data_IF_175358348609
#
_entry.id   IF_175358348609
#
_cell.length_a   1.000
_cell.length_b   1.000
_cell.length_c   1.000
_cell.angle_alpha   90.00
_cell.angle_beta   90.00
_cell.angle_gamma   90.00
#
_symmetry.space_group_name_H-M   'P 1'
#
loop_
_entity.id
_entity.type
_entity.pdbx_description
1 polymer ?
#
# COMPACT_ATOMS: atom_id res chain seq x y z
N UNK A 1 92.93 0.65 -30.70
CA UNK A 1 91.75 0.45 -29.37
C UNK A 1 90.99 0.73 -29.56
N UNK A 2 90.60 2.31 -29.54
CA UNK A 2 89.08 2.62 -29.72
C UNK A 2 87.75 2.38 -29.83
N UNK A 3 88.10 1.30 -31.05
CA UNK A 3 87.09 0.78 -32.06
C UNK A 3 86.66 -0.46 -31.32
N UNK A 4 87.26 -1.31 -30.55
CA UNK A 4 87.29 -2.48 -29.97
C UNK A 4 86.43 -2.16 -28.50
N UNK A 5 86.75 -1.34 -28.03
CA UNK A 5 85.99 -0.84 -27.06
C UNK A 5 84.74 -0.26 -27.02
N UNK A 6 84.22 0.88 -28.26
CA UNK A 6 82.95 1.08 -28.96
C UNK A 6 82.41 0.01 -29.19
N UNK A 7 82.31 -1.21 -29.46
CA UNK A 7 81.38 -2.44 -30.34
C UNK A 7 81.18 -3.01 -28.78
N UNK A 8 81.94 -2.99 -27.63
CA UNK A 8 81.99 -3.89 -26.29
C UNK A 8 80.27 -3.04 -25.90
N UNK A 9 80.52 -2.00 -25.45
CA UNK A 9 79.56 -1.04 -25.26
C UNK A 9 78.11 -1.43 -26.23
N UNK A 10 78.28 -0.82 -27.68
CA UNK A 10 76.97 -1.00 -27.67
C UNK A 10 76.24 -2.75 -27.89
N UNK A 11 77.38 -3.86 -28.08
CA UNK A 11 76.57 -5.16 -27.93
C UNK A 11 76.11 -5.60 -26.11
N UNK A 12 76.77 -4.45 -25.46
CA UNK A 12 76.02 -4.57 -23.81
C UNK A 12 74.68 -3.60 -23.86
N UNK A 13 74.37 -2.66 -24.84
CA UNK A 13 73.48 -2.06 -24.53
C UNK A 13 72.36 -2.48 -25.45
N UNK A 14 72.67 -3.07 -26.25
CA UNK A 14 71.36 -4.25 -27.09
C UNK A 14 71.17 -5.39 -26.15
N UNK A 15 72.15 -6.09 -25.64
CA UNK A 15 71.84 -7.09 -24.54
C UNK A 15 70.61 -6.72 -23.55
N UNK A 16 71.50 -5.52 -22.81
CA UNK A 16 70.71 -5.04 -22.03
C UNK A 16 68.77 -4.54 -22.63
N UNK A 17 68.80 -3.78 -23.85
CA UNK A 17 67.58 -4.00 -23.95
C UNK A 17 66.82 -5.17 -24.37
N UNK A 18 67.59 -6.01 -24.70
CA UNK A 18 67.10 -7.65 -25.03
C UNK A 18 66.29 -8.16 -23.73
N UNK A 19 67.31 -8.03 -22.66
CA UNK A 19 67.01 -8.59 -21.16
C UNK A 19 65.55 -7.43 -20.71
N UNK A 20 65.67 -6.44 -21.07
CA UNK A 20 64.47 -5.63 -20.53
C UNK A 20 63.08 -5.89 -20.97
N UNK A 21 62.89 -6.50 -22.28
CA UNK A 21 62.25 -6.73 -23.76
C UNK A 21 61.76 -8.13 -23.57
N UNK A 22 62.68 -8.72 -22.62
CA UNK A 22 62.19 -10.35 -22.26
C UNK A 22 61.28 -10.22 -20.93
N UNK A 23 61.57 -9.35 -19.91
CA UNK A 23 61.13 -9.10 -18.67
C UNK A 23 59.85 -8.37 -19.18
N UNK A 24 59.56 -7.78 -19.55
CA UNK A 24 58.21 -7.15 -20.37
C UNK A 24 57.43 -7.60 -20.95
N UNK A 25 57.88 -8.68 -21.83
CA UNK A 25 56.72 -9.76 -22.13
C UNK A 25 56.78 -10.91 -21.25
N UNK A 26 57.38 -11.14 -20.36
CA UNK A 26 57.12 -12.35 -19.16
C UNK A 26 56.01 -11.61 -18.44
N UNK A 27 56.04 -10.52 -18.33
CA UNK A 27 55.12 -8.97 -17.45
C UNK A 27 53.74 -9.11 -17.82
N UNK A 28 53.82 -9.18 -19.29
CA UNK A 28 52.35 -9.07 -20.00
C UNK A 28 51.41 -10.27 -19.61
N UNK A 29 50.31 -9.50 -18.93
CA UNK A 29 49.39 -10.76 -18.47
C UNK A 29 48.67 -11.63 -20.04
N UNK A 30 48.94 -13.05 -19.96
CA UNK A 30 48.50 -13.75 -20.99
C UNK A 30 46.63 -13.34 -20.96
N UNK A 31 46.56 -12.87 -22.68
CA UNK A 31 45.33 -12.28 -22.94
C UNK A 31 43.89 -13.66 -22.60
N UNK A 32 44.72 -15.21 -21.85
CA UNK A 32 43.89 -15.90 -21.58
C UNK A 32 43.73 -15.89 -20.18
N UNK A 33 44.63 -15.15 -19.27
CA UNK A 33 44.17 -14.45 -17.94
C UNK A 33 43.57 -13.39 -18.10
N UNK A 34 43.38 -12.51 -18.79
CA UNK A 34 42.51 -10.83 -18.70
C UNK A 34 41.14 -11.66 -19.54
N UNK A 35 40.87 -12.71 -20.22
CA UNK A 35 40.00 -12.84 -20.90
C UNK A 35 39.06 -13.87 -19.57
N UNK A 36 39.88 -14.62 -19.11
CA UNK A 36 39.22 -15.47 -17.69
C UNK A 36 38.79 -14.62 -16.62
N UNK A 37 39.34 -13.68 -15.95
CA UNK A 37 38.54 -12.40 -15.23
C UNK A 37 37.54 -11.66 -15.75
N UNK A 38 37.75 -11.55 -16.67
CA UNK A 38 36.71 -10.58 -17.46
C UNK A 38 35.40 -11.51 -17.33
N UNK A 39 35.15 -12.85 -17.56
CA UNK A 39 34.15 -13.63 -17.79
C UNK A 39 33.76 -13.76 -16.15
N UNK A 40 34.95 -14.60 -15.35
CA UNK A 40 34.75 -14.17 -13.84
C UNK A 40 33.99 -13.40 -13.37
N UNK A 41 34.50 -12.00 -13.70
CA UNK A 41 33.62 -10.92 -13.33
C UNK A 41 32.53 -10.34 -13.91
N UNK A 42 32.07 -10.52 -14.95
CA UNK A 42 30.87 -11.42 -15.85
C UNK A 42 29.83 -11.89 -14.67
N UNK A 43 30.30 -12.98 -14.38
CA UNK A 43 29.57 -14.11 -13.77
C UNK A 43 29.38 -13.64 -12.54
N UNK A 44 30.16 -13.17 -11.87
CA UNK A 44 30.00 -12.63 -10.41
C UNK A 44 28.87 -11.22 -10.53
N UNK A 45 28.92 -10.28 -11.29
CA UNK A 45 28.20 -9.54 -11.57
C UNK A 45 26.21 -10.02 -11.93
N UNK A 46 26.41 -10.88 -12.65
CA UNK A 46 25.27 -11.94 -13.10
C UNK A 46 24.57 -12.17 -11.70
N UNK A 47 25.79 -12.95 -10.60
CA UNK A 47 25.22 -13.46 -9.41
C UNK A 47 24.54 -12.70 -8.88
N UNK A 48 25.17 -11.26 -8.46
CA UNK A 48 24.95 -9.85 -7.28
C UNK A 48 23.53 -9.86 -8.25
N UNK A 49 23.23 -9.52 -9.33
CA UNK A 49 21.75 -8.84 -10.31
C UNK A 49 20.67 -9.57 -9.44
N UNK A 50 20.96 -11.82 -9.66
CA UNK A 50 20.14 -12.85 -9.35
C UNK A 50 20.15 -12.29 -7.96
N UNK A 51 20.86 -12.03 -6.79
CA UNK A 51 20.71 -11.87 -5.30
C UNK A 51 19.82 -10.85 -5.32
N UNK A 52 19.94 -9.86 -6.42
CA UNK A 52 18.86 -8.45 -5.89
C UNK A 52 17.52 -8.38 -6.34
N UNK A 53 17.56 -9.17 -7.64
CA UNK A 53 16.09 -9.34 -7.71
C UNK A 53 15.08 -10.49 -6.73
N UNK A 54 15.77 -11.46 -6.42
CA UNK A 54 15.19 -12.28 -5.09
C UNK A 54 15.10 -11.12 -4.04
N UNK A 55 15.78 -10.25 -3.59
CA UNK A 55 16.12 -9.10 -2.65
C UNK A 55 14.67 -8.28 -2.54
N UNK A 56 14.64 -7.81 -4.06
CA UNK A 56 13.42 -7.00 -4.48
C UNK A 56 11.76 -7.73 -3.85
N UNK A 57 12.00 -8.79 -4.78
CA UNK A 57 10.72 -9.71 -4.54
C UNK A 57 10.30 -9.96 -3.18
N UNK A 58 11.05 -10.13 -2.29
CA UNK A 58 11.20 -10.21 -0.83
C UNK A 58 11.06 -9.22 -0.30
N UNK A 59 11.46 -7.77 -0.23
CA UNK A 59 11.05 -6.68 0.03
C UNK A 59 9.35 -6.37 -0.21
N UNK A 60 9.34 -6.78 -1.54
CA UNK A 60 7.81 -5.93 -1.96
C UNK A 60 6.62 -6.97 -1.34
N UNK A 61 6.63 -8.37 -0.87
CA UNK A 61 6.35 -9.44 -0.18
C UNK A 61 5.78 -9.29 1.37
N UNK A 62 6.97 -8.50 1.71
CA UNK A 62 7.21 -8.49 3.03
C UNK A 62 6.84 -7.27 3.82
N UNK A 63 5.65 -6.49 3.96
CA UNK A 63 5.38 -5.14 3.77
C UNK A 63 6.20 -4.49 5.74
N UNK A 64 6.08 -5.45 6.45
CA UNK A 64 7.04 -5.24 7.93
C UNK A 64 8.57 -5.63 7.89
N UNK A 65 9.10 -5.67 6.73
CA UNK A 65 10.77 -5.62 6.66
C UNK A 65 11.56 -4.48 7.71
N UNK A 66 12.22 -5.29 8.26
CA UNK A 66 13.42 -4.04 9.12
C UNK A 66 14.45 -4.46 8.07
N UNK A 67 14.76 -5.68 8.35
CA UNK A 67 15.71 -5.86 7.29
C UNK A 67 15.96 -7.60 6.67
N UNK A 68 16.74 -7.48 6.03
CA UNK A 68 16.97 -9.00 5.02
C UNK A 68 18.16 -9.25 5.48
N UNK A 69 18.77 -10.42 4.85
CA UNK A 69 20.09 -11.24 4.78
C UNK A 69 19.33 -12.32 4.07
N UNK A 70 19.89 -12.62 2.58
CA UNK A 70 19.18 -13.50 1.58
C UNK A 70 20.97 -13.79 1.20
N UNK A 71 20.94 -15.25 1.47
CA UNK A 71 22.06 -16.05 0.74
C UNK A 71 22.29 -17.32 0.14
N UNK A 72 23.08 -17.20 -1.16
CA UNK A 72 23.16 -18.63 -1.91
C UNK A 72 24.35 -19.12 -1.68
N UNK A 73 24.70 -19.90 -1.16
CA UNK A 73 25.99 -20.82 -0.92
C UNK A 73 25.89 -22.56 -1.57
N UNK A 74 26.65 -22.91 -1.88
CA UNK A 74 27.06 -23.95 -2.77
C UNK A 74 26.95 -25.05 -2.18
N UNK A 75 26.23 -25.93 -1.88
CA UNK A 75 26.03 -27.45 -0.86
C UNK A 75 26.27 -28.65 -1.78
N UNK A 76 27.26 -29.64 -1.82
CA UNK A 76 27.32 -30.27 -2.85
C UNK A 76 27.48 -29.93 -4.38
N UNK A 77 26.26 -30.76 -4.88
CA UNK A 77 26.26 -30.64 -6.83
C UNK A 77 25.19 -29.26 -6.45
N UNK A 78 24.50 -28.96 -5.69
CA UNK A 78 22.98 -28.21 -5.86
C UNK A 78 23.70 -26.26 -4.89
N UNK A 79 23.03 -25.86 -4.88
CA UNK A 79 23.13 -24.70 -4.12
C UNK A 79 21.51 -24.52 -3.21
N UNK A 80 21.92 -23.95 -2.17
CA UNK A 80 21.35 -23.66 -0.75
C UNK A 80 20.61 -21.95 -0.86
N UNK A 81 19.58 -22.10 -0.85
CA UNK A 81 19.54 -20.20 -0.76
C UNK A 81 18.73 -20.53 0.31
N UNK A 82 19.18 -19.19 1.52
CA UNK A 82 18.70 -19.27 2.41
C UNK A 82 18.36 -17.61 2.92
N UNK A 83 17.53 -17.57 3.72
CA UNK A 83 17.16 -16.25 3.66
C UNK A 83 16.33 -15.77 5.30
N UNK A 84 16.96 -14.03 5.77
CA UNK A 84 16.39 -14.14 7.23
C UNK A 84 15.97 -12.87 7.04
N UNK A 85 14.57 -12.76 7.23
CA UNK A 85 13.41 -11.87 7.48
C UNK A 85 13.74 -10.95 8.87
N UNK A 86 13.76 -10.00 9.37
CA UNK A 86 13.70 -9.68 10.59
C UNK A 86 12.61 -8.34 10.17
N UNK A 87 11.38 -8.39 10.97
CA UNK A 87 10.26 -7.26 11.02
C UNK A 87 10.66 -5.80 11.66
N UNK A 88 9.98 -5.35 11.94
CA UNK A 88 9.31 -3.81 12.90
C UNK A 88 9.16 -4.48 14.02
N UNK A 89 8.83 -5.84 14.16
CA UNK A 89 7.90 -6.40 15.31
C UNK A 89 9.21 -6.94 16.15
N UNK A 90 10.08 -7.20 15.67
CA UNK A 90 11.51 -7.91 15.88
C UNK A 90 10.87 -9.38 15.78
N UNK A 91 9.96 -10.12 15.15
CA UNK A 91 9.87 -11.14 14.55
C UNK A 91 11.00 -11.25 13.54
N UNK A 92 11.40 -12.77 14.15
CA UNK A 92 12.78 -13.22 12.55
C UNK A 92 12.11 -14.27 11.91
N UNK A 93 12.05 -14.28 10.64
CA UNK A 93 11.76 -15.33 10.09
C UNK A 93 12.80 -16.11 8.88
N UNK A 94 13.10 -17.12 9.34
CA UNK A 94 14.35 -17.89 8.34
C UNK A 94 13.94 -18.91 7.75
N UNK A 95 14.25 -19.18 6.38
CA UNK A 95 13.61 -20.56 5.80
C UNK A 95 14.98 -20.94 4.53
N UNK A 96 14.99 -22.03 4.23
CA UNK A 96 15.49 -22.26 3.21
C UNK A 96 15.45 -23.16 1.97
N UNK A 97 16.20 -23.17 1.13
CA UNK A 97 15.76 -24.32 -0.27
C UNK A 97 16.67 -24.61 -1.16
N UNK A 98 17.09 -25.38 -1.83
CA UNK A 98 17.79 -26.08 -2.90
C UNK A 98 17.06 -26.09 -3.96
N UNK A 99 18.49 -26.05 -4.63
CA UNK A 99 18.57 -25.54 -6.36
C UNK A 99 19.19 -26.98 -7.18
N UNK A 100 18.57 -27.48 -8.44
CA UNK A 100 19.76 -28.34 -8.45
C UNK A 100 21.28 -28.22 -9.41
N UNK A 101 21.04 -26.95 -9.39
CA UNK A 101 22.33 -26.26 -10.37
C UNK A 101 23.19 -25.32 -9.60
N UNK A 102 24.49 -24.69 -9.78
CA UNK A 102 24.72 -23.56 -8.81
C UNK A 102 25.86 -23.57 -10.09
N UNK A 103 26.15 -21.90 -10.35
CA UNK A 103 27.38 -21.16 -11.40
C UNK A 103 27.83 -20.24 -10.10
N UNK A 104 27.81 -20.34 -9.18
CA UNK A 104 28.51 -19.60 -8.50
C UNK A 104 27.20 -19.18 -6.69
N UNK A 105 28.12 -18.21 -5.57
CA UNK A 105 27.37 -17.93 -4.61
C UNK A 105 27.24 -16.42 -4.43
N UNK A 106 25.63 -15.93 -4.06
CA UNK A 106 25.80 -14.48 -3.44
C UNK A 106 25.45 -14.18 -2.10
N UNK A 107 25.12 -13.36 -1.78
CA UNK A 107 24.94 -12.09 -0.64
C UNK A 107 24.57 -10.93 -0.48
N UNK A 108 23.36 -10.72 0.19
CA UNK A 108 22.49 -9.31 -0.08
C UNK A 108 22.05 -9.48 1.14
N UNK A 109 22.31 -7.88 1.75
CA UNK A 109 21.81 -7.47 2.43
C UNK A 109 20.75 -6.72 2.39
N UNK A 110 19.46 -6.56 2.86
CA UNK A 110 18.50 -5.29 2.99
C UNK A 110 18.07 -4.65 4.39
N UNK A 111 18.37 -3.42 4.36
CA UNK A 111 18.22 -2.37 5.42
C UNK A 111 17.25 -1.66 4.92
N UNK A 112 16.15 -0.91 6.00
CA UNK A 112 15.08 0.00 6.19
C UNK A 112 15.92 1.03 6.91
N UNK A 113 16.35 2.40 6.87
CA UNK A 113 16.44 3.49 7.48
C UNK A 113 15.27 4.45 7.15
N UNK A 114 15.00 5.35 7.95
CA UNK A 114 14.34 6.53 7.83
C UNK A 114 15.74 8.25 8.08
N UNK A 115 15.38 8.69 6.62
CA UNK A 115 16.21 9.67 6.41
C UNK A 115 15.26 11.12 6.26
N UNK A 116 16.12 12.28 6.56
CA UNK A 116 15.57 13.35 6.00
C UNK A 116 16.27 14.25 5.39
N UNK A 117 15.21 14.11 4.08
CA UNK A 117 15.67 15.23 2.77
C UNK A 117 15.42 16.62 3.11
N UNK A 118 16.74 17.26 3.07
CA UNK A 118 16.08 19.09 3.09
C UNK A 118 15.61 18.86 2.03
N UNK A 119 14.31 19.22 2.18
CA UNK A 119 13.40 20.10 0.79
C UNK A 119 12.46 21.49 1.48
N UNK A 120 13.06 22.54 1.13
CA UNK A 120 12.33 23.61 1.16
C UNK A 120 12.03 23.79 2.60
N UNK A 121 13.10 24.01 3.72
CA UNK A 121 12.87 24.71 4.89
C UNK A 121 12.08 24.12 6.04
N UNK A 122 11.43 22.10 5.30
CA UNK A 122 10.69 21.25 5.99
C UNK A 122 11.21 19.40 5.80
N UNK A 123 12.09 20.01 7.29
CA UNK A 123 12.21 18.13 7.30
C UNK A 123 11.26 17.45 6.60
N UNK A 124 11.24 16.75 6.02
CA UNK A 124 10.13 15.76 5.79
C UNK A 124 11.33 13.93 5.54
N UNK A 125 10.41 13.19 6.31
CA UNK A 125 10.65 11.50 7.00
C UNK A 125 10.72 11.19 5.41
N UNK A 126 11.92 10.41 5.18
CA UNK A 126 11.94 9.29 3.92
C UNK A 126 12.09 7.94 4.36
N UNK A 127 11.23 7.08 4.01
CA UNK A 127 11.73 5.46 4.11
C UNK A 127 12.44 5.18 2.96
N UNK A 128 13.21 4.77 3.64
CA UNK A 128 14.91 4.36 2.68
C UNK A 128 15.27 2.68 2.96
N UNK A 129 15.15 2.30 1.92
CA UNK A 129 15.52 0.74 1.66
C UNK A 129 16.45 0.78 0.73
N UNK A 130 17.53 0.23 1.50
CA UNK A 130 19.09 0.08 0.81
C UNK A 130 19.29 -1.62 0.70
N UNK A 131 19.53 -2.16 -0.37
CA UNK A 131 19.60 -3.46 -0.72
C UNK A 131 21.01 -3.59 -1.43
N UNK A 132 22.10 -4.34 -0.97
CA UNK A 132 23.53 -4.39 -1.38
C UNK A 132 23.53 -5.89 -1.76
N UNK A 133 23.45 -5.98 -2.54
CA UNK A 133 23.90 -7.76 -2.98
C UNK A 133 25.60 -8.33 -4.01
N UNK A 134 26.18 -9.07 -3.76
CA UNK A 134 27.21 -9.41 -3.88
C UNK A 134 27.64 -11.09 -4.34
N UNK A 135 28.24 -10.71 -5.54
CA UNK A 135 28.13 -11.71 -6.30
C UNK A 135 29.38 -12.70 -5.86
N UNK A 136 29.82 -13.83 -5.87
CA UNK A 136 31.09 -14.76 -6.06
C UNK A 136 31.22 -15.68 -6.82
N UNK A 137 32.26 -15.85 -7.59
CA UNK A 137 32.70 -16.55 -8.67
C UNK A 137 33.59 -17.72 -7.68
N UNK A 138 33.68 -18.30 -7.19
CA UNK A 138 34.36 -19.20 -6.55
C UNK A 138 36.01 -19.01 -7.51
N UNK A 139 37.52 -18.92 -6.68
CA UNK A 139 38.48 -19.63 -8.13
C UNK A 139 39.00 -20.16 -7.29
N UNK A 140 40.16 -21.30 -8.00
CA UNK A 140 40.84 -21.74 -7.18
C UNK A 140 42.28 -21.26 -7.13
N UNK A 141 42.14 -20.40 -7.42
CA UNK A 141 43.98 -19.17 -7.27
C UNK A 141 43.24 -18.11 -5.80
N UNK A 142 43.43 -17.83 -4.50
CA UNK A 142 43.57 -17.25 -3.76
C UNK A 142 42.66 -16.08 -3.62
N UNK A 143 41.75 -15.48 -4.45
CA UNK A 143 40.98 -14.52 -4.43
C UNK A 143 39.72 -14.95 -5.03
N UNK A 144 38.88 -14.97 -5.07
CA UNK A 144 37.15 -14.77 -5.70
C UNK A 144 36.99 -13.45 -5.95
N UNK A 145 36.58 -13.77 -7.07
CA UNK A 145 35.90 -12.50 -7.92
C UNK A 145 34.57 -12.17 -7.35
N UNK A 146 34.79 -11.10 -7.52
CA UNK A 146 33.09 -10.23 -6.74
C UNK A 146 32.82 -9.13 -7.48
N UNK A 147 32.17 -8.98 -7.58
CA UNK A 147 31.25 -7.87 -7.82
C UNK A 147 29.88 -7.80 -6.95
N UNK A 148 29.54 -6.50 -6.48
CA UNK A 148 28.53 -6.06 -5.65
C UNK A 148 27.54 -4.85 -6.76
N UNK A 149 26.46 -4.81 -6.20
CA UNK A 149 25.55 -3.86 -6.54
C UNK A 149 24.92 -3.28 -5.61
N UNK A 150 24.83 -1.77 -5.48
CA UNK A 150 23.71 -1.62 -3.73
C UNK A 150 22.57 -0.24 -4.67
N UNK A 151 21.95 -0.89 -4.36
CA UNK A 151 20.23 -0.06 -4.54
C UNK A 151 19.58 0.71 -3.79
N UNK A 152 19.37 1.67 -3.91
CA UNK A 152 18.33 3.13 -2.97
C UNK A 152 16.94 2.98 -3.46
N UNK A 153 16.07 2.55 -2.92
CA UNK A 153 15.06 2.74 -3.24
C UNK A 153 14.14 3.44 -2.16
N UNK A 154 13.04 3.80 -2.45
CA UNK A 154 11.88 4.51 -1.11
C UNK A 154 10.54 3.26 -1.38
N UNK A 155 9.74 3.14 -0.27
CA UNK A 155 8.85 2.86 -0.35
C UNK A 155 7.30 4.02 -0.04
N UNK A 156 6.45 4.08 -0.87
CA UNK A 156 5.94 4.51 -0.30
C UNK A 156 4.84 4.25 0.68
N UNK A 157 4.63 4.77 1.78
CA UNK A 157 3.32 4.14 2.58
C UNK A 157 2.16 4.56 1.72
N UNK A 158 1.12 3.45 1.71
CA UNK A 158 -0.04 3.83 1.56
C UNK A 158 -1.06 4.16 2.87
N UNK A 159 -1.28 5.08 2.81
CA UNK A 159 -2.17 5.49 3.84
C UNK A 159 -3.58 4.76 3.10
N UNK A 160 -3.40 3.13 4.25
CA UNK A 160 -5.00 2.53 3.83
C UNK A 160 -6.46 3.01 5.16
N UNK A 161 -6.70 4.02 4.34
CA UNK A 161 -7.60 4.71 4.95
C UNK A 161 -9.35 4.21 4.58
N UNK A 162 -10.01 3.61 5.06
CA UNK A 162 -11.26 2.94 4.71
C UNK A 162 -12.35 4.09 4.91
N UNK A 163 -11.99 5.49 5.50
CA UNK A 163 -12.82 7.01 5.34
C UNK A 163 -12.92 7.39 3.85
N UNK A 164 -11.49 7.22 3.17
CA UNK A 164 -11.00 8.00 1.87
C UNK A 164 -12.16 7.61 0.80
N UNK A 165 -12.27 5.99 0.74
CA UNK A 165 -13.58 5.72 -0.22
C UNK A 165 -14.68 6.13 -0.55
N UNK A 166 -15.65 6.72 -1.27
CA UNK A 166 -16.72 6.86 -1.27
C UNK A 166 -17.98 5.99 -0.46
N UNK A 167 -17.58 4.13 -1.00
CA UNK A 167 -18.13 2.66 -0.61
C UNK A 167 -16.67 2.16 -0.41
N UNK A 168 -16.94 1.40 1.02
CA UNK A 168 -15.71 0.91 1.52
C UNK A 168 -16.67 -0.37 2.10
N UNK A 169 -16.24 -1.93 1.18
CA UNK A 169 -17.09 -2.82 1.53
C UNK A 169 -16.22 -3.71 2.45
N UNK A 170 -16.57 -4.41 3.37
CA UNK A 170 -15.65 -5.28 3.81
C UNK A 170 -15.75 -6.97 3.04
N UNK A 171 -16.67 -6.89 2.64
CA UNK A 171 -17.02 -8.22 1.72
C UNK A 171 -16.94 -8.01 -0.02
N UNK A 172 -17.91 -7.77 -0.43
CA UNK A 172 -18.35 -7.59 -1.84
C UNK A 172 -18.98 -5.74 -1.89
N UNK A 173 -18.37 -5.46 -3.41
CA UNK A 173 -19.57 -4.07 -3.91
C UNK A 173 -20.28 -4.55 -5.09
N UNK A 174 -21.71 -4.33 -4.55
CA UNK A 174 -22.70 -3.82 -6.06
C UNK A 174 -23.41 -2.44 -6.42
N UNK A 175 -22.93 -2.42 -7.67
CA UNK A 175 -23.28 -1.08 -8.45
C UNK A 175 -23.93 -0.86 -9.40
N UNK A 176 -25.53 -1.13 -8.71
CA UNK A 176 -26.56 -1.48 -9.80
C UNK A 176 -27.03 -0.48 -10.56
N UNK A 177 -28.10 -0.65 -11.32
CA UNK A 177 -29.22 0.50 -11.60
C UNK A 177 -28.60 1.44 -12.25
N UNK A 178 -29.08 2.86 -12.37
CA UNK A 178 -29.03 4.05 -12.64
C UNK A 178 -28.11 4.80 -11.91
N UNK A 179 -27.28 3.63 -10.94
CA UNK A 179 -26.72 4.69 -9.60
C UNK A 179 -25.47 5.67 -9.68
N UNK A 180 -25.23 6.31 -9.12
CA UNK A 180 -23.76 7.35 -9.44
C UNK A 180 -22.77 7.02 -7.77
N UNK A 181 -21.62 6.75 -8.32
CA UNK A 181 -20.61 6.24 -7.14
C UNK A 181 -19.27 7.39 -7.44
N UNK A 182 -19.30 8.34 -6.54
CA UNK A 182 -17.83 9.23 -6.80
C UNK A 182 -16.64 9.30 -5.73
N UNK A 183 -15.49 8.99 -5.94
CA UNK A 183 -14.81 9.46 -5.05
C UNK A 183 -14.47 10.71 -5.16
N UNK A 184 -13.53 11.42 -4.15
CA UNK A 184 -12.95 12.58 -3.79
C UNK A 184 -13.07 13.59 -5.31
N UNK A 185 -13.11 14.40 -5.57
CA UNK A 185 -12.28 14.93 -6.67
C UNK A 185 -11.20 15.61 -6.61
N UNK A 186 -10.83 15.44 -7.36
CA UNK A 186 -9.05 15.85 -7.58
C UNK A 186 -8.94 17.37 -8.39
N UNK A 187 -7.93 17.63 -8.00
CA UNK A 187 -7.59 19.14 -8.49
C UNK A 187 -7.49 19.39 -9.99
N UNK A 188 -7.22 18.04 -10.54
CA UNK A 188 -7.01 18.22 -12.06
C UNK A 188 -8.57 17.98 -12.71
N UNK A 189 -9.70 17.73 -12.03
CA UNK A 189 -10.91 17.56 -12.23
C UNK A 189 -11.04 16.23 -12.54
N UNK A 190 -10.34 14.73 -12.20
CA UNK A 190 -10.62 13.74 -11.71
C UNK A 190 -11.09 13.02 -10.51
N UNK A 191 -11.00 12.17 -10.49
CA UNK A 191 -11.61 11.62 -9.06
C UNK A 191 -11.05 10.03 -8.77
N UNK A 192 -10.65 10.42 -7.30
CA UNK A 192 -9.85 9.88 -6.67
C UNK A 192 -10.53 8.16 -6.65
N UNK A 193 -9.96 6.98 -6.09
CA UNK A 193 -10.68 5.67 -6.51
C UNK A 193 -11.92 5.56 -5.53
N UNK A 194 -13.49 5.34 -6.16
CA UNK A 194 -14.38 5.89 -4.96
C UNK A 194 -14.85 4.17 -4.43
N UNK A 195 -14.42 3.51 -5.02
CA UNK A 195 -14.86 2.17 -4.51
C UNK A 195 -13.50 1.03 -3.94
N UNK A 196 -14.03 0.60 -2.88
CA UNK A 196 -13.26 -0.28 -2.20
C UNK A 196 -13.65 -1.64 -1.43
N UNK A 197 -13.25 -3.01 -2.37
CA UNK A 197 -14.24 -4.17 -1.78
C UNK A 197 -12.86 -5.03 -1.27
N UNK A 198 -12.87 -5.96 -0.32
CA UNK A 198 -11.98 -6.72 -0.18
C UNK A 198 -12.40 -8.40 -1.00
N UNK A 199 -13.83 -8.50 -1.56
CA UNK A 199 -13.83 -9.55 -2.39
C UNK A 199 -14.17 -8.47 -3.80
N UNK A 200 -15.53 -9.21 -4.51
CA UNK A 200 -15.65 -8.74 -5.81
C UNK A 200 -16.26 -7.46 -5.94
N UNK A 201 -16.36 -6.47 -6.36
CA UNK A 201 -17.22 -5.59 -7.29
C UNK A 201 -17.88 -5.81 -8.22
N UNK A 202 -18.99 -5.66 -8.16
CA UNK A 202 -19.91 -6.15 -9.58
C UNK A 202 -20.56 -4.89 -10.13
N UNK A 203 -20.85 -4.73 -11.43
CA UNK A 203 -21.71 -3.45 -11.75
C UNK A 203 -22.70 -3.84 -12.55
N UNK A 204 -23.64 -4.35 -12.31
CA UNK A 204 -24.68 -4.89 -12.93
C UNK A 204 -25.43 -3.48 -13.49
N UNK A 205 -25.88 -2.92 -14.93
CA UNK A 205 -26.71 -2.35 -15.93
C UNK A 205 -25.86 -1.19 -15.84
N UNK A 206 -26.71 -0.31 -15.54
CA UNK A 206 -26.05 1.47 -15.90
C UNK A 206 -25.48 1.84 -14.63
N UNK A 207 -24.92 1.81 -13.82
CA UNK A 207 -24.05 2.03 -12.93
C UNK A 207 -22.66 2.51 -13.09
N UNK A 208 -22.37 3.95 -12.75
CA UNK A 208 -21.51 4.73 -12.76
C UNK A 208 -20.98 5.11 -11.85
N UNK A 209 -19.41 4.86 -12.37
CA UNK A 209 -18.73 4.67 -10.67
C UNK A 209 -17.46 6.02 -11.87
N UNK A 210 -17.16 6.93 -10.54
CA UNK A 210 -16.31 8.21 -11.34
C UNK A 210 -16.71 8.73 -13.08
N UNK A 211 -17.91 8.92 -12.54
CA UNK A 211 -18.37 8.99 -14.35
C UNK A 211 -18.10 8.91 -15.54
N UNK A 212 -17.90 7.40 -15.87
CA UNK A 212 -18.02 6.34 -16.33
C UNK A 212 -18.75 5.18 -15.92
N UNK A 213 -19.56 5.07 -16.89
CA UNK A 213 -19.88 3.27 -17.11
C UNK A 213 -18.88 2.24 -17.58
N UNK A 214 -17.85 2.82 -17.88
CA UNK A 214 -16.97 1.62 -18.12
C UNK A 214 -15.80 1.89 -17.07
N UNK A 215 -15.93 1.39 -15.72
CA UNK A 215 -14.82 1.93 -14.70
C UNK A 215 -13.71 0.74 -14.73
N UNK A 216 -12.68 1.39 -14.31
CA UNK A 216 -11.51 0.78 -14.43
C UNK A 216 -10.91 0.03 -13.05
N UNK A 217 -10.54 -1.24 -12.75
CA UNK A 217 -9.99 -1.64 -11.98
C UNK A 217 -8.57 -1.49 -11.28
N UNK A 218 -8.08 -0.77 -10.37
CA UNK A 218 -6.98 0.09 -9.68
C UNK A 218 -7.78 1.21 -10.18
N UNK A 219 -7.80 2.15 -10.96
CA UNK A 219 -8.18 3.31 -10.78
C UNK A 219 -9.68 4.23 -10.58
N UNK A 220 -10.97 3.30 -10.88
CA UNK A 220 -12.07 3.76 -10.41
C UNK A 220 -12.80 3.12 -8.88
N UNK A 221 -12.39 1.72 -8.95
CA UNK A 221 -12.85 0.89 -8.09
C UNK A 221 -11.56 -0.16 -7.88
N UNK A 222 -11.53 -0.36 -6.81
CA UNK A 222 -10.75 -1.70 -5.99
C UNK A 222 -11.36 -2.99 -5.54
N UNK A 223 -10.72 -3.82 -5.83
CA UNK A 223 -11.86 -5.14 -5.98
C UNK A 223 -10.97 -6.35 -5.63
N UNK A 224 -10.99 -7.13 -4.57
CA UNK A 224 -10.28 -8.71 -4.23
C UNK A 224 -9.01 -8.14 -3.42
N UNK A 225 -9.01 -6.96 -2.70
CA UNK A 225 -7.64 -6.56 -2.16
C UNK A 225 -7.80 -6.35 -0.62
N UNK A 226 -7.23 -7.50 0.39
CA UNK A 226 -7.32 -7.23 1.72
C UNK A 226 -6.62 -6.47 2.79
N UNK A 227 -5.84 -5.39 1.74
CA UNK A 227 -5.02 -4.59 2.26
C UNK A 227 -5.72 -3.26 3.57
N UNK A 228 -6.70 -2.91 3.18
CA UNK A 228 -7.44 -1.65 3.54
C UNK A 228 -8.18 -2.67 4.56
N UNK A 229 -8.17 -2.30 6.22
CA UNK A 229 -8.61 -3.02 7.23
C UNK A 229 -9.77 -1.95 7.29
N UNK A 230 -10.89 -2.50 7.67
CA UNK A 230 -11.94 -1.87 8.28
C UNK A 230 -11.49 -1.18 9.69
N UNK A 231 -11.95 0.30 9.97
CA UNK A 231 -12.04 0.79 10.90
C UNK A 231 -12.47 1.08 11.89
N UNK A 232 -11.18 0.57 13.12
CA UNK A 232 -12.28 -0.08 14.38
C UNK A 232 -12.60 1.72 15.17
N UNK A 233 -13.94 1.23 15.04
CA UNK A 233 -14.57 2.52 15.98
C UNK A 233 -14.67 2.89 17.53
N UNK A 234 -14.31 3.47 17.99
CA UNK A 234 -14.66 3.49 19.99
C UNK A 234 -16.21 3.74 19.87
N UNK A 235 -16.63 1.86 19.76
CA UNK A 235 -18.06 1.76 19.95
C UNK A 235 -18.48 2.51 21.18
N UNK A 236 -18.02 2.18 22.21
CA UNK A 236 -18.49 2.17 23.55
C UNK A 236 -18.80 3.82 23.30
N UNK A 237 -17.95 4.68 23.19
CA UNK A 237 -17.55 6.13 23.20
C UNK A 237 -18.86 6.49 22.65
N UNK A 238 -18.78 5.95 21.10
CA UNK A 238 -19.83 6.59 20.01
C UNK A 238 -21.42 6.27 20.35
N UNK A 239 -21.25 5.23 20.92
CA UNK A 239 -22.45 4.52 21.80
C UNK A 239 -23.06 5.68 22.92
N UNK A 240 -21.84 5.93 23.99
CA UNK A 240 -22.53 7.16 24.51
C UNK A 240 -22.86 8.27 24.28
N UNK A 241 -22.07 8.79 23.27
CA UNK A 241 -22.21 10.11 22.83
C UNK A 241 -24.08 9.59 22.13
N UNK A 242 -24.34 9.01 21.40
CA UNK A 242 -25.97 8.72 21.05
C UNK A 242 -26.86 8.32 22.14
N UNK A 243 -26.30 7.30 23.20
CA UNK A 243 -27.31 7.82 23.97
C UNK A 243 -27.73 9.07 25.02
N UNK A 244 -26.31 9.55 25.37
CA UNK A 244 -26.76 11.04 25.78
C UNK A 244 -27.68 12.36 24.96
N UNK A 245 -27.81 12.05 23.48
CA UNK A 245 -28.32 12.32 22.40
C UNK A 245 -29.87 12.12 22.24
N UNK A 246 -29.99 10.93 23.24
CA UNK A 246 -31.25 10.36 22.59
C UNK A 246 -31.37 9.77 21.37
N UNK A 247 -30.55 9.85 21.11
CA UNK A 247 -30.22 8.90 19.29
C UNK A 247 -29.77 7.40 19.51
N UNK A 248 -29.57 6.68 20.77
CA UNK A 248 -29.43 5.12 20.52
C UNK A 248 -30.78 4.58 20.69
N UNK A 249 -30.59 3.56 19.76
CA UNK A 249 -31.83 2.47 19.67
C UNK A 249 -31.12 1.16 19.53
N UNK A 250 -31.95 -0.15 20.20
CA UNK A 250 -31.30 -0.92 20.02
C UNK A 250 -32.83 -1.97 19.75
N UNK A 251 -32.52 -3.32 18.70
CA UNK A 251 -33.91 -3.95 17.69
C UNK A 251 -33.65 -4.34 16.74
N UNK A 252 -34.55 -5.14 15.68
CA UNK A 252 -34.70 -5.60 14.84
C UNK A 252 -34.99 -5.15 13.43
N UNK A 253 -35.71 -3.63 13.55
CA UNK A 253 -36.19 -2.83 12.49
C UNK A 253 -36.61 -1.38 13.32
N UNK A 254 -35.11 -0.64 13.35
CA UNK A 254 -35.35 0.69 13.32
C UNK A 254 -35.29 2.20 12.78
N UNK A 255 -36.44 2.29 12.75
CA UNK A 255 -36.96 3.55 11.68
C UNK A 255 -35.99 4.93 11.93
N UNK A 256 -34.71 5.77 11.11
CA UNK A 256 -34.07 6.46 11.37
C UNK A 256 -34.83 7.69 11.25
N UNK A 257 -35.62 7.61 10.51
CA UNK A 257 -36.33 9.02 10.60
C UNK A 257 -37.42 9.31 11.64
N UNK A 258 -37.52 8.64 12.13
CA UNK A 258 -38.29 8.89 13.83
C UNK A 258 -37.39 9.37 14.57
N UNK A 259 -36.44 9.00 14.63
CA UNK A 259 -35.04 9.60 15.11
C UNK A 259 -34.75 11.47 14.77
N UNK A 260 -34.84 11.40 13.55
CA UNK A 260 -34.65 12.24 12.71
C UNK A 260 -35.70 13.54 13.06
N UNK A 261 -36.77 12.99 13.18
CA UNK A 261 -38.02 13.97 12.94
C UNK A 261 -38.20 14.23 15.01
N UNK A 262 -38.56 13.54 15.05
CA UNK A 262 -39.01 13.64 16.83
C UNK A 262 -37.74 13.95 17.35
N UNK A 263 -36.57 13.85 17.55
CA UNK A 263 -35.34 14.03 18.50
C UNK A 263 -34.62 15.31 17.51
N UNK A 264 -33.93 15.30 16.37
CA UNK A 264 -33.11 15.91 15.80
C UNK A 264 -33.76 17.62 15.62
N UNK A 265 -34.34 17.24 14.81
CA UNK A 265 -35.67 17.96 14.12
C UNK A 265 -35.96 18.90 15.40
N UNK A 266 -36.38 18.47 16.44
CA UNK A 266 -36.90 19.07 17.31
C UNK A 266 -36.04 20.07 18.27
N UNK A 267 -34.88 19.93 18.19
CA UNK A 267 -33.89 20.48 19.13
C UNK A 267 -32.86 21.66 18.51
N UNK A 268 -32.96 23.08 18.89
CA UNK A 268 -32.83 24.01 18.32
C UNK A 268 -31.23 24.26 17.86
N UNK A 269 -30.71 23.25 18.55
CA UNK A 269 -29.17 23.80 18.62
C UNK A 269 -28.56 22.62 17.67
N UNK A 270 -29.04 21.73 17.27
CA UNK A 270 -28.92 20.73 16.39
C UNK A 270 -29.19 21.00 14.84
N UNK A 271 -30.83 21.68 14.54
CA UNK A 271 -31.22 21.66 13.78
C UNK A 271 -32.40 23.10 13.40
N UNK A 272 -31.92 24.08 12.43
CA UNK A 272 -32.52 25.57 11.99
C UNK A 272 -33.87 25.22 11.70
N UNK A 273 -35.15 24.83 11.91
CA UNK A 273 -36.33 25.07 11.34
C UNK A 273 -36.61 25.75 10.40
N UNK A 274 -36.25 27.29 10.37
CA UNK A 274 -36.01 28.50 9.80
C UNK A 274 -35.12 28.16 8.03
N UNK A 275 -34.54 27.69 8.14
CA UNK A 275 -33.59 28.00 6.94
C UNK A 275 -32.99 26.26 6.19
N UNK A 276 -33.75 25.42 7.24
CA UNK A 276 -33.43 23.91 7.17
C UNK A 276 -32.28 23.54 7.11
N UNK A 277 -31.14 24.07 7.98
CA UNK A 277 -29.65 23.62 8.00
C UNK A 277 -29.46 22.99 9.20
N UNK A 278 -28.50 22.20 9.21
CA UNK A 278 -27.97 21.47 10.41
C UNK A 278 -26.96 22.58 11.34
N UNK A 279 -26.74 22.51 12.41
CA UNK A 279 -25.88 23.48 13.17
C UNK A 279 -24.59 22.69 13.81
N UNK A 280 -24.84 21.31 13.73
CA UNK A 280 -23.73 20.39 14.30
C UNK A 280 -23.45 19.50 13.03
N UNK A 281 -21.94 19.23 13.50
CA UNK A 281 -21.75 17.68 12.92
C UNK A 281 -21.94 16.82 14.31
N UNK A 282 -21.68 16.66 14.96
CA UNK A 282 -21.96 15.76 16.54
C UNK A 282 -22.84 14.81 16.81
N UNK A 283 -24.01 14.48 15.68
CA UNK A 283 -25.00 13.99 15.64
C UNK A 283 -24.34 12.53 15.28
N UNK A 284 -24.42 11.55 16.31
CA UNK A 284 -24.11 9.97 16.38
C UNK A 284 -25.55 9.67 16.05
N UNK A 285 -26.48 8.89 15.37
CA UNK A 285 -27.60 7.77 15.44
C UNK A 285 -27.20 6.37 16.06
N UNK A 286 -27.04 5.70 16.66
CA UNK A 286 -26.33 4.41 16.79
C UNK A 286 -26.91 3.48 17.20
N UNK A 287 -27.55 2.42 16.56
CA UNK A 287 -28.25 1.38 16.12
C UNK A 287 -27.75 -0.33 16.60
N UNK A 288 -28.24 -0.69 17.63
CA UNK A 288 -27.74 -1.92 18.26
C UNK A 288 -28.67 -2.83 17.36
N UNK A 289 -28.73 -3.31 16.03
CA UNK A 289 -29.37 -4.30 15.40
C UNK A 289 -29.74 -4.08 14.08
N UNK A 290 -30.36 -3.92 13.66
CA UNK A 290 -31.17 -3.78 12.01
C UNK A 290 -31.59 -2.16 12.06
N UNK A 291 -31.85 -1.13 11.05
CA UNK A 291 -32.49 -0.20 10.67
C UNK A 291 -33.00 0.09 9.36
N UNK A 292 -33.56 0.96 8.95
CA UNK A 292 -34.23 1.37 7.75
C UNK A 292 -34.59 2.67 8.00
N UNK A 293 -34.20 3.62 6.38
CA UNK A 293 -34.31 4.50 6.61
C UNK A 293 -35.41 5.00 5.16
N UNK A 294 -36.43 5.27 5.45
CA UNK A 294 -37.51 5.52 4.12
C UNK A 294 -38.30 6.32 4.50
N UNK A 295 -37.38 7.89 4.15
CA UNK A 295 -38.31 8.60 4.11
C UNK A 295 -37.74 9.80 3.01
N UNK A 296 -37.80 11.10 3.13
CA UNK A 296 -37.70 12.14 2.11
C UNK A 296 -37.00 13.16 3.35
N UNK A 297 -35.58 12.88 4.21
CA UNK A 297 -35.08 13.98 5.13
C UNK A 297 -33.77 13.62 4.35
N UNK A 298 -33.24 15.37 5.65
CA UNK A 298 -31.81 15.51 5.41
C UNK A 298 -31.46 14.86 6.48
N UNK A 299 -30.36 14.54 7.10
CA UNK A 299 -29.44 14.43 7.93
C UNK A 299 -27.70 14.56 7.99
N UNK A 300 -27.26 14.94 8.76
CA UNK A 300 -26.12 15.54 8.64
C UNK A 300 -25.13 15.20 10.10
N UNK A 301 -24.32 13.85 10.12
CA UNK A 301 -23.60 13.38 11.44
C UNK A 301 -23.41 11.73 10.85
N UNK A 302 -23.02 11.37 11.84
CA UNK A 302 -22.67 9.63 11.61
C UNK A 302 -23.95 8.77 12.10
N UNK A 303 -24.39 7.97 10.95
CA UNK A 303 -25.13 6.62 11.14
C UNK A 303 -24.28 5.37 11.61
N UNK A 304 -24.66 4.49 12.59
CA UNK A 304 -23.88 3.59 12.77
C UNK A 304 -24.92 2.80 13.28
N UNK A 305 -25.00 1.43 12.21
CA UNK A 305 -25.73 0.17 12.53
C UNK A 305 -24.84 -1.11 12.96
N UNK A 306 -25.06 -2.01 14.21
CA UNK A 306 -24.46 -2.99 14.11
C UNK A 306 -24.91 -4.09 13.43
N UNK A 307 -26.38 -4.33 12.78
CA UNK A 307 -26.90 -4.86 11.65
C UNK A 307 -26.93 -4.48 10.53
N UNK A 308 -27.72 -4.99 9.63
CA UNK A 308 -28.55 -4.53 8.23
C UNK A 308 -28.77 -3.59 8.00
N UNK A 309 -28.59 -2.26 7.61
CA UNK A 309 -29.27 -1.27 7.32
C UNK A 309 -30.00 -1.09 5.68
N UNK A 310 -30.97 -0.79 5.55
CA UNK A 310 -31.78 -0.09 4.61
C UNK A 310 -31.72 1.25 4.12
N UNK A 311 -31.16 1.74 3.29
CA UNK A 311 -31.51 3.48 3.23
C UNK A 311 -32.61 3.24 2.14
N UNK A 312 -33.48 3.34 1.66
CA UNK A 312 -34.84 3.81 0.68
C UNK A 312 -35.38 4.59 0.58
N UNK A 313 -36.03 4.63 -0.69
CA UNK A 313 -37.13 5.87 -0.62
C UNK A 313 -37.04 6.49 -2.14
N UNK A 314 -38.32 6.92 -2.57
CA UNK A 314 -38.60 7.99 -4.13
C UNK A 314 -37.96 9.29 -3.83
N UNK A 315 -37.84 9.77 -2.78
CA UNK A 315 -37.61 11.16 -2.23
C UNK A 315 -36.11 11.15 -2.01
N UNK A 316 -35.25 12.21 -2.31
CA UNK A 316 -34.10 12.76 -2.01
C UNK A 316 -33.48 12.61 -0.91
N UNK A 317 -33.02 11.31 0.30
CA UNK A 317 -33.03 11.37 2.10
C UNK A 317 -31.72 11.78 1.03
N UNK A 318 -30.88 12.66 1.83
CA UNK A 318 -29.68 13.26 1.84
C UNK A 318 -29.05 13.24 3.14
N UNK A 319 -28.07 12.50 3.07
CA UNK A 319 -26.93 12.14 3.86
C UNK A 319 -25.72 12.66 3.87
N UNK A 320 -25.45 13.80 4.31
CA UNK A 320 -24.21 14.55 4.70
C UNK A 320 -23.21 13.68 5.94
N UNK A 321 -22.51 13.09 5.49
CA UNK A 321 -21.27 12.30 6.34
C UNK A 321 -21.15 10.90 6.27
N UNK A 322 -21.42 10.30 7.46
CA UNK A 322 -20.60 8.71 7.64
C UNK A 322 -21.59 8.03 8.27
N UNK A 323 -21.93 6.63 6.92
CA UNK A 323 -22.69 5.91 7.12
C UNK A 323 -22.02 4.73 7.43
N UNK A 324 -22.11 4.11 8.63
CA UNK A 324 -21.32 2.72 9.03
C UNK A 324 -22.51 1.91 9.45
N UNK A 325 -21.83 0.26 8.47
CA UNK A 325 -23.24 -0.72 8.53
C UNK A 325 -22.41 -1.65 8.78
N UNK A 326 -21.83 -2.08 9.73
CA UNK A 326 -20.81 -2.93 10.12
C UNK A 326 -20.78 -3.92 11.63
N UNK A 327 -21.01 -4.98 11.35
CA UNK A 327 -20.38 -6.19 12.98
C UNK A 327 -19.14 -6.60 12.96
N UNK A 328 -18.07 -6.21 13.85
CA UNK A 328 -16.97 -6.74 14.29
C UNK A 328 -17.27 -7.82 14.22
N UNK A 329 -17.65 -8.59 15.49
CA UNK A 329 -18.24 -9.29 16.31
C UNK A 329 -18.64 -10.50 15.36
N UNK A 330 -19.96 -10.34 14.60
CA UNK A 330 -20.08 -11.34 13.15
C UNK A 330 -19.58 -11.63 12.33
N UNK A 331 -18.77 -13.21 12.19
CA UNK A 331 -18.13 -13.48 11.46
C UNK A 331 -18.98 -14.27 10.64
N UNK A 332 -20.11 -14.60 11.15
CA UNK A 332 -21.06 -15.81 9.82
C UNK A 332 -22.23 -14.78 9.65
N UNK A 333 -22.96 -13.49 9.70
CA UNK A 333 -23.97 -13.08 9.40
C UNK A 333 -23.10 -11.97 8.59
N UNK A 334 -24.37 -12.72 7.39
CA UNK A 334 -24.19 -12.23 5.93
C UNK A 334 -24.99 -10.27 6.46
N UNK A 335 -24.48 -9.05 6.93
CA UNK A 335 -24.81 -7.95 6.84
C UNK A 335 -24.51 -7.35 5.43
N UNK A 336 -25.84 -6.68 5.27
CA UNK A 336 -25.70 -5.78 4.12
C UNK A 336 -26.37 -4.24 4.61
N UNK A 337 -25.63 -3.32 3.85
CA UNK A 337 -25.63 -1.89 3.90
C UNK A 337 -26.46 -1.68 2.32
N UNK A 338 -27.86 -1.37 2.20
CA UNK A 338 -28.55 -1.69 0.66
C UNK A 338 -28.85 0.03 0.66
N UNK A 339 -28.58 0.81 -0.39
CA UNK A 339 -28.82 1.68 -0.37
C UNK A 339 -29.71 1.96 -2.16
N UNK A 340 -30.87 1.82 -2.13
CA UNK A 340 -31.44 1.41 -3.17
C UNK A 340 -33.33 3.13 -2.99
N UNK A 341 -33.49 2.97 -4.52
CA UNK A 341 -34.43 3.70 -4.70
C UNK A 341 -33.44 5.40 -5.60
N UNK A 342 -33.69 6.50 -4.84
CA UNK A 342 -33.31 7.52 -4.97
C UNK A 342 -32.25 8.90 -3.81
N UNK A 343 -32.21 8.11 -2.83
CA UNK A 343 -30.94 8.61 -1.63
C UNK A 343 -29.91 9.33 -2.38
N UNK A 344 -29.33 10.28 -1.57
CA UNK A 344 -27.79 10.94 -1.96
C UNK A 344 -27.36 10.81 -0.78
N UNK A 345 -25.99 10.38 -0.62
CA UNK A 345 -25.25 10.43 0.70
C UNK A 345 -23.87 11.04 -0.11
N UNK A 346 -23.43 12.05 0.86
CA UNK A 346 -22.03 12.81 0.66
C UNK A 346 -21.46 12.61 1.61
N UNK A 347 -20.40 12.17 1.61
CA UNK A 347 -19.23 11.31 2.38
C UNK A 347 -19.13 10.04 2.23
N UNK A 348 -19.08 9.28 3.48
CA UNK A 348 -18.90 7.69 3.00
C UNK A 348 -19.61 6.73 3.53
N UNK A 349 -19.84 5.29 2.80
CA UNK A 349 -20.39 4.28 2.67
C UNK A 349 -19.55 3.36 3.19
N UNK A 350 -19.49 2.92 4.20
CA UNK A 350 -19.27 1.52 5.29
C UNK A 350 -19.69 0.50 5.50
N UNK A 351 -20.09 -0.75 4.70
CA UNK A 351 -20.69 -1.73 5.07
C UNK A 351 -19.53 -3.27 5.20
N UNK A 352 -20.62 -4.58 4.97
CA UNK A 352 -19.86 -6.06 4.94
C UNK A 352 -20.05 -5.95 3.34
N UNK A 353 -21.08 -6.29 3.01
CA UNK A 353 -21.33 -6.30 1.86
C UNK A 353 -22.32 -4.55 1.82
N UNK A 354 -22.25 -4.07 0.57
CA UNK A 354 -22.86 -3.13 0.02
C UNK A 354 -23.33 -3.15 -1.23
N UNK A 355 -24.96 -3.08 -1.20
CA UNK A 355 -25.70 -3.19 -2.56
C UNK A 355 -26.17 -1.34 -2.96
N UNK A 356 -26.11 -0.58 -4.07
CA UNK A 356 -26.33 0.04 -4.40
C UNK A 356 -27.36 0.53 -5.56
N UNK A 357 -28.51 0.96 -6.05
CA UNK A 357 -28.99 0.20 -6.79
C UNK A 357 -30.11 1.65 -6.99
N UNK A 358 -30.88 1.61 -7.86
CA UNK A 358 -31.59 2.73 -7.98
C UNK A 358 -31.09 3.55 -8.63
N UNK A 359 -31.73 5.23 -8.74
CA UNK A 359 -31.13 6.23 -9.29
C UNK A 359 -29.86 6.83 -7.82
N UNK A 360 -29.78 6.07 -7.45
CA UNK A 360 -28.94 6.29 -5.96
C UNK A 360 -27.44 7.11 -6.48
N UNK A 361 -27.00 8.00 -5.17
CA UNK A 361 -25.94 9.03 -5.58
C UNK A 361 -25.06 8.96 -4.23
N UNK A 362 -23.83 8.51 -4.21
CA UNK A 362 -22.87 8.55 -3.27
C UNK A 362 -21.60 9.34 -3.96
N UNK A 363 -21.61 10.01 -3.13
CA UNK A 363 -20.09 11.12 -3.41
C UNK A 363 -19.49 11.06 -2.11
N UNK A 364 -18.13 10.90 -2.46
CA UNK A 364 -17.36 11.04 -1.44
C UNK A 364 -17.24 12.72 -1.10
N UNK A 365 -16.84 13.08 0.32
CA UNK A 365 -16.31 14.16 0.76
C UNK A 365 -15.87 14.44 1.39
N UNK A 366 -14.33 15.06 1.80
CA UNK A 366 -13.53 14.86 2.58
C UNK A 366 -13.35 15.70 3.91
N UNK A 367 -14.42 16.75 3.78
CA UNK A 367 -14.80 17.89 4.42
C UNK A 367 -15.70 17.42 5.61
N UNK A 368 -16.64 17.10 5.00
CA UNK A 368 -17.91 16.08 5.63
C UNK A 368 -17.39 15.22 6.60
N UNK A 369 -16.44 14.25 6.30
CA UNK A 369 -15.94 12.99 7.22
C UNK A 369 -15.26 13.96 8.03
N UNK A 370 -14.01 14.61 7.91
CA UNK A 370 -13.14 15.47 8.87
C UNK A 370 -13.97 16.28 9.78
N UNK A 371 -15.05 16.65 9.27
CA UNK A 371 -15.68 17.59 10.02
C UNK A 371 -16.39 16.71 11.21
N UNK A 372 -16.45 15.47 11.26
CA UNK A 372 -17.51 14.48 12.06
C UNK A 372 -16.19 13.52 12.74
N UNK A 373 -14.82 13.16 12.16
CA UNK A 373 -14.18 12.82 13.00
C UNK A 373 -13.48 13.51 13.78
N UNK A 374 -13.30 14.61 13.57
CA UNK A 374 -12.82 15.58 14.46
C UNK A 374 -13.17 15.74 15.49
N UNK A 375 -14.53 16.40 15.58
CA UNK A 375 -15.29 16.79 16.27
C UNK A 375 -15.82 15.17 17.49
N UNK A 376 -15.41 14.00 17.30
CA UNK A 376 -15.16 13.10 17.90
C UNK A 376 -13.80 12.60 18.25
N UNK A 377 -13.17 13.35 18.38
CA UNK A 377 -11.69 12.69 18.56
C UNK A 377 -11.01 11.49 17.65
N UNK A 378 -12.30 11.13 16.71
CA UNK A 378 -11.67 9.69 15.79
C UNK A 378 -10.56 9.84 15.18
N UNK A 379 -8.66 9.73 16.02
CA UNK A 379 -8.35 9.76 15.33
C UNK A 379 -8.39 8.31 14.03
N UNK A 380 -7.99 8.93 12.67
CA UNK A 380 -7.89 7.94 11.52
C UNK A 380 -6.94 7.29 12.18
N UNK A 381 -7.19 5.41 12.48
CA UNK A 381 -6.02 4.31 12.36
C UNK A 381 -5.77 4.54 10.74
N UNK A 382 -5.00 5.41 10.28
CA UNK A 382 -4.13 4.99 9.16
C UNK A 382 -3.26 4.17 9.28
N UNK A 383 -3.76 2.74 9.06
CA UNK A 383 -2.37 1.71 8.69
C UNK A 383 -1.75 1.80 7.66
N UNK A 384 -0.94 2.78 7.91
CA UNK A 384 0.25 3.00 6.89
C UNK A 384 0.66 1.47 6.41
N UNK A 385 0.25 1.58 4.83
CA UNK A 385 1.08 -0.59 4.70
C UNK A 385 2.01 0.49 3.81
N UNK A 386 3.19 -0.27 3.55
CA UNK A 386 4.05 -0.35 2.98
C UNK A 386 4.07 -0.83 1.36
N UNK A 387 3.66 0.25 0.28
CA UNK A 387 3.81 -0.25 -1.03
C UNK A 387 5.07 -1.12 -1.75
N UNK A 388 5.43 -1.15 -2.58
CA UNK A 388 6.14 -1.33 -3.53
C UNK A 388 7.52 -0.36 -3.62
N UNK A 389 8.68 -1.42 -3.68
CA UNK A 389 9.76 -0.32 -3.67
C UNK A 389 9.64 0.26 -5.24
N UNK A 390 10.21 1.84 -5.21
CA UNK A 390 10.68 2.67 -6.20
C UNK A 390 11.96 2.61 -5.71
N UNK A 391 12.96 2.41 -7.22
CA UNK A 391 14.37 2.75 -7.16
C UNK A 391 14.69 3.96 -7.46
N UNK A 392 15.10 4.31 -6.71
CA UNK A 392 15.59 6.08 -6.48
C UNK A 392 17.08 5.88 -7.46
N UNK A 393 18.08 4.92 -6.75
CA UNK A 393 19.42 5.04 -7.74
C UNK A 393 20.28 3.92 -7.84
N UNK A 394 21.08 3.72 -8.06
CA UNK A 394 22.07 2.14 -7.83
C UNK A 394 23.33 2.93 -8.25
N UNK A 395 23.82 1.63 -7.99
CA UNK A 395 25.56 2.14 -8.03
C UNK A 395 26.18 0.06 -7.62
N UNK A 396 27.69 0.50 -8.24
CA UNK A 396 28.32 -0.82 -8.75
C UNK A 396 29.55 -0.31 -8.21
N UNK A 397 30.27 -1.86 -7.15
CA UNK A 397 31.45 -2.03 -6.87
C UNK A 397 32.18 -2.98 -7.16
#
# INVERSE_FOLDING_TARGET
>A
MKDKGQLVIVISIILFLFILGGIILSLIPSENLMVRKQIESNQAFYLAQAGLQNAVYLVNSNKNLLSLNLSSKRFNSGLIISYTITETSGIKITDSYTLPISLGEFYVTASYSMVYLPQSNVLSPIDLIVIKSTGYVPSNTSSATKRSIEIYGRVDNISLDAFRFAVYASRNATIGGNSTVQGEPLPDGTFDVAVYARGDVSIPGHGVINNTSNPIPGRDYIESDSSVQVPILNEAYLRSVSQAQGLYRSGSRIKIQDLIRNVVMSNPNWYNSATNTYNTWSLVIFVDGNAEFEANLDFQGMIIVKGSFSISGTGSNKIAGIVYAQNLNAVDEKLTLTIDGNPTIIGCSLGEDVDISGSSVVKHNSQNINNILSTHGIENVVQKTRGNLKILSWREF
#
